data_IF_851756481793
#
_entry.id   IF_851756481793
#
_cell.length_a   1.000
_cell.length_b   1.000
_cell.length_c   1.000
_cell.angle_alpha   90.00
_cell.angle_beta   90.00
_cell.angle_gamma   90.00
#
_symmetry.space_group_name_H-M   'P 1'
#
loop_
_entity.id
_entity.type
_entity.pdbx_description
1 polymer ?
#
# COMPACT_ATOMS: atom_id res chain seq x y z
N UNK A 1 9.80 -4.76 11.51
CA UNK A 1 9.29 -4.44 10.29
C UNK A 1 7.85 -5.18 10.47
N UNK A 2 7.51 -6.11 10.74
CA UNK A 2 6.44 -6.90 10.71
C UNK A 2 5.11 -6.08 11.22
N UNK A 3 4.82 -5.28 11.89
CA UNK A 3 4.47 -4.33 12.79
C UNK A 3 3.87 -3.10 11.88
N UNK A 4 5.43 -2.54 11.02
CA UNK A 4 5.10 -1.39 10.43
C UNK A 4 4.54 -1.43 9.13
N UNK A 5 4.77 -2.62 8.30
CA UNK A 5 4.05 -3.52 7.34
C UNK A 5 2.47 -3.64 7.01
N UNK A 6 2.07 -4.12 8.57
CA UNK A 6 0.02 -3.85 8.58
C UNK A 6 -0.16 -2.87 8.33
N UNK A 7 0.44 -1.50 8.54
CA UNK A 7 0.12 -0.03 7.67
C UNK A 7 -0.70 -0.55 6.17
N UNK A 8 -0.20 -0.98 5.87
CA UNK A 8 -0.07 -1.06 4.87
C UNK A 8 -1.75 -1.79 4.01
N UNK A 9 -1.71 -3.23 4.74
CA UNK A 9 -2.56 -4.39 4.85
C UNK A 9 -4.30 -3.25 5.76
N UNK A 10 -3.84 -2.46 6.69
CA UNK A 10 -5.03 -1.84 6.99
C UNK A 10 -5.51 -0.24 6.29
N UNK A 11 -4.76 0.01 5.94
CA UNK A 11 -4.74 1.19 4.79
C UNK A 11 -5.82 1.00 3.49
N UNK A 12 -5.44 -0.32 2.56
CA UNK A 12 -5.69 -0.93 2.21
C UNK A 12 -7.33 -1.57 1.83
N UNK A 13 -7.06 -1.79 3.37
CA UNK A 13 -8.76 -2.57 3.90
C UNK A 13 -10.11 -1.43 3.90
N UNK A 14 -9.34 -0.65 4.78
CA UNK A 14 -9.51 1.04 5.00
C UNK A 14 -10.17 1.65 4.13
N UNK A 15 -9.24 1.86 2.92
CA UNK A 15 -9.32 2.71 1.51
C UNK A 15 -10.53 1.36 0.79
N UNK A 16 -10.73 0.46 0.70
CA UNK A 16 -11.94 -0.38 0.41
C UNK A 16 -13.20 -0.48 0.99
N UNK A 17 -13.07 -0.18 2.34
CA UNK A 17 -14.48 -0.49 2.56
C UNK A 17 -14.84 1.40 2.72
N UNK A 18 -14.02 2.04 3.26
CA UNK A 18 -14.86 3.72 3.00
C UNK A 18 -14.94 4.10 1.87
N UNK A 19 -13.75 4.12 0.91
CA UNK A 19 -14.03 4.30 -0.89
C UNK A 19 -15.14 3.75 -1.77
N UNK A 20 -15.13 2.65 -1.46
CA UNK A 20 -16.81 1.57 -1.39
C UNK A 20 -17.80 2.16 -1.63
N UNK A 21 -17.85 2.38 -0.13
CA UNK A 21 -19.38 3.13 0.33
C UNK A 21 -19.55 4.40 -0.37
N UNK A 22 -18.43 5.52 -0.27
CA UNK A 22 -18.25 7.10 -1.13
C UNK A 22 -18.55 7.04 -2.16
N UNK A 23 -18.15 6.16 -3.15
CA UNK A 23 -18.92 5.40 -4.79
C UNK A 23 -19.92 5.34 -4.40
N UNK A 24 -20.22 4.01 -3.98
CA UNK A 24 -21.79 4.00 -4.05
C UNK A 24 -23.04 5.28 -3.65
N UNK A 25 -22.50 5.81 -2.76
CA UNK A 25 -23.07 7.50 -2.13
C UNK A 25 -23.06 8.35 -3.30
N UNK A 26 -21.79 8.45 -4.02
CA UNK A 26 -21.94 9.84 -5.00
C UNK A 26 -22.60 9.29 -5.92
N UNK A 27 -22.49 7.89 -6.16
CA UNK A 27 -23.49 7.41 -7.63
C UNK A 27 -24.49 7.57 -7.75
N UNK A 28 -25.35 7.88 -6.24
CA UNK A 28 -27.07 7.66 -6.18
C UNK A 28 -26.90 9.22 -5.84
N UNK A 29 -26.02 10.37 -5.48
CA UNK A 29 -26.71 11.57 -4.96
C UNK A 29 -26.74 12.54 -6.17
N UNK A 30 -27.99 13.61 -6.17
CA UNK A 30 -27.69 14.64 -7.00
C UNK A 30 -26.69 15.26 -7.21
N UNK A 31 -26.56 16.00 -8.53
CA UNK A 31 -25.06 16.31 -8.68
C UNK A 31 -25.10 17.11 -7.89
N UNK A 32 -23.32 17.33 -7.65
CA UNK A 32 -23.06 18.52 -6.82
C UNK A 32 -22.68 19.59 -7.45
N UNK A 33 -23.07 20.97 -7.39
CA UNK A 33 -22.93 22.09 -8.14
C UNK A 33 -22.12 23.40 -7.21
N UNK A 34 -20.80 23.46 -7.37
CA UNK A 34 -19.76 24.22 -6.75
C UNK A 34 -20.20 25.37 -7.42
N UNK A 35 -20.08 26.53 -6.30
CA UNK A 35 -19.97 27.64 -6.85
C UNK A 35 -18.72 27.98 -7.63
N UNK A 36 -18.41 28.63 -8.80
CA UNK A 36 -17.46 28.90 -9.59
C UNK A 36 -16.87 27.85 -10.43
N UNK A 37 -17.14 26.43 -10.21
CA UNK A 37 -16.59 25.44 -11.00
C UNK A 37 -17.45 24.48 -11.49
N UNK A 38 -18.92 24.82 -11.66
CA UNK A 38 -20.14 24.24 -12.02
C UNK A 38 -20.24 22.76 -11.38
N UNK A 39 -20.88 21.94 -12.17
CA UNK A 39 -21.09 20.86 -11.73
C UNK A 39 -20.45 19.78 -11.70
N UNK A 40 -20.01 19.21 -10.47
CA UNK A 40 -18.98 18.36 -10.81
C UNK A 40 -19.36 16.55 -11.04
N UNK A 41 -18.68 16.21 -11.53
CA UNK A 41 -18.92 14.95 -12.34
C UNK A 41 -18.83 13.90 -10.70
N UNK A 42 -19.42 11.92 -11.05
CA UNK A 42 -19.64 12.05 -9.38
C UNK A 42 -17.77 11.50 -9.43
N UNK A 43 -16.91 11.35 -10.35
CA UNK A 43 -15.71 10.83 -10.18
C UNK A 43 -14.80 11.76 -9.60
N UNK A 44 -15.29 12.94 -9.62
CA UNK A 44 -14.60 14.23 -9.38
C UNK A 44 -14.67 14.19 -7.78
N UNK A 45 -16.14 14.01 -7.47
CA UNK A 45 -16.70 14.18 -5.83
C UNK A 45 -15.76 13.19 -5.29
N UNK A 46 -15.75 11.90 -5.67
CA UNK A 46 -15.38 11.10 -5.37
C UNK A 46 -13.57 11.21 -4.76
N UNK A 47 -12.88 11.73 -5.62
CA UNK A 47 -11.40 12.47 -5.49
C UNK A 47 -11.57 13.28 -4.81
N UNK A 48 -12.36 14.33 -4.61
CA UNK A 48 -12.16 15.62 -3.52
C UNK A 48 -12.68 14.91 -1.83
N UNK A 49 -14.00 14.05 -1.71
CA UNK A 49 -14.14 13.56 -0.70
C UNK A 49 -13.09 12.71 0.46
N UNK A 50 -12.51 11.69 -0.56
CA UNK A 50 -10.78 10.96 -0.29
C UNK A 50 -9.99 12.15 -0.31
N UNK A 51 -9.62 12.80 -1.02
CA UNK A 51 -8.52 13.84 -0.88
C UNK A 51 -8.53 14.57 0.61
N UNK A 52 -9.60 14.90 0.84
CA UNK A 52 -9.81 16.16 1.64
C UNK A 52 -8.98 15.43 2.89
N UNK A 53 -9.52 14.42 3.96
CA UNK A 53 -8.63 13.90 4.96
C UNK A 53 -7.24 13.36 4.29
N UNK A 54 -6.86 13.08 3.33
CA UNK A 54 -5.11 12.88 2.72
C UNK A 54 -4.48 14.24 3.32
N UNK A 55 -5.42 15.41 2.58
CA UNK A 55 -4.79 17.14 3.60
C UNK A 55 -4.44 16.82 5.36
N UNK A 56 -5.66 16.86 5.59
CA UNK A 56 -5.04 16.73 6.90
C UNK A 56 -3.97 15.85 7.16
N UNK A 57 -3.94 14.33 6.82
CA UNK A 57 -2.74 13.63 7.26
C UNK A 57 -1.58 14.03 7.06
N UNK A 58 -1.48 15.00 5.71
CA UNK A 58 -0.37 15.64 5.33
C UNK A 58 0.19 16.89 6.42
N UNK A 59 -0.95 17.85 6.59
CA UNK A 59 -0.53 18.94 7.82
C UNK A 59 -0.41 18.02 9.14
N UNK A 60 -0.93 17.22 9.48
CA UNK A 60 0.00 16.01 11.01
C UNK A 60 1.16 15.79 10.55
N UNK A 61 1.40 15.12 9.28
CA UNK A 61 3.20 14.62 9.35
C UNK A 61 4.04 15.81 8.96
N UNK A 62 3.23 17.05 8.74
CA UNK A 62 4.23 18.25 8.98
C UNK A 62 4.66 18.46 10.60
N UNK A 63 3.98 18.12 11.49
CA UNK A 63 4.15 18.30 12.64
C UNK A 63 5.48 17.10 13.24
N UNK A 64 5.43 16.43 12.72
CA UNK A 64 6.47 14.83 13.18
C UNK A 64 8.14 15.27 12.86
N UNK A 65 8.77 15.26 14.11
CA UNK A 65 9.82 15.75 14.07
C UNK A 65 10.85 14.71 13.07
N UNK A 66 11.20 14.70 12.32
CA UNK A 66 12.58 13.84 11.63
C UNK A 66 13.10 13.05 12.99
N UNK A 67 13.40 11.82 13.31
CA UNK A 67 13.90 11.21 14.13
C UNK A 67 15.60 11.02 13.69
N UNK A 68 16.32 11.40 14.45
CA UNK A 68 18.00 10.90 13.79
C UNK A 68 17.85 9.89 13.10
N UNK A 69 18.98 9.51 11.98
CA UNK A 69 19.17 8.62 11.00
C UNK A 69 20.01 7.81 11.92
N UNK A 70 19.64 6.80 12.34
CA UNK A 70 20.80 5.62 12.62
C UNK A 70 21.01 4.72 11.76
N UNK A 71 22.21 3.77 11.90
CA UNK A 71 23.11 3.00 10.83
C UNK A 71 23.69 3.60 9.33
N UNK A 72 23.83 4.73 9.43
CA UNK A 72 24.31 5.81 8.44
C UNK A 72 25.93 4.99 8.28
N UNK A 73 25.95 4.46 6.91
CA UNK A 73 27.95 4.71 6.60
C UNK A 73 28.24 5.63 6.78
N UNK A 74 29.67 5.97 7.84
CA UNK A 74 30.42 7.00 8.19
C UNK A 74 31.40 6.49 8.04
N UNK A 75 32.48 7.29 7.47
CA UNK A 75 33.84 7.66 7.04
C UNK A 75 34.11 7.80 8.27
N UNK A 76 36.15 7.24 8.19
CA UNK A 76 36.52 7.76 9.56
C UNK A 76 36.48 8.53 10.09
N UNK A 77 36.11 9.89 9.74
CA UNK A 77 36.08 11.28 10.15
C UNK A 77 34.75 11.69 10.35
N UNK A 78 33.61 10.29 10.50
CA UNK A 78 32.24 10.44 11.08
C UNK A 78 31.33 11.26 10.07
N UNK A 79 31.69 11.57 9.21
CA UNK A 79 31.02 12.26 7.96
C UNK A 79 30.11 10.89 7.07
N UNK A 80 29.10 11.29 6.41
CA UNK A 80 28.46 10.39 5.53
C UNK A 80 28.91 9.79 4.65
N UNK A 81 29.38 8.32 4.50
CA UNK A 81 29.96 7.82 3.78
C UNK A 81 29.19 7.49 2.11
N UNK A 82 29.66 8.25 1.40
CA UNK A 82 28.61 7.75 -0.49
C UNK A 82 29.42 6.65 -0.93
N UNK A 83 28.89 5.53 -0.91
CA UNK A 83 29.18 4.35 -2.16
C UNK A 83 29.00 5.40 -3.37
N UNK A 84 30.48 5.22 -4.27
CA UNK A 84 30.21 5.84 -5.61
C UNK A 84 29.17 4.94 -6.57
N UNK A 85 28.31 5.12 -7.16
CA UNK A 85 27.21 4.27 -8.10
C UNK A 85 27.47 3.34 -8.91
N UNK A 86 29.20 3.43 -9.33
CA UNK A 86 30.18 2.55 -10.22
C UNK A 86 29.91 1.25 -9.41
N UNK A 87 30.44 1.48 -8.08
CA UNK A 87 31.00 0.15 -6.79
C UNK A 87 29.49 -0.40 -7.06
N UNK A 88 28.33 0.30 -6.45
CA UNK A 88 27.36 -0.59 -6.32
C UNK A 88 26.34 -0.97 -7.87
N UNK A 89 26.85 -0.37 -8.46
CA UNK A 89 26.62 -1.07 -9.98
C UNK A 89 27.05 -2.86 -10.50
N UNK A 90 28.68 -2.22 -9.55
CA UNK A 90 29.31 -3.50 -10.02
C UNK A 90 29.19 -4.72 -8.78
N UNK A 91 28.35 -4.49 -7.73
CA UNK A 91 28.61 -5.17 -6.80
C UNK A 91 27.53 -6.28 -7.87
N UNK A 92 26.35 -5.29 -8.14
CA UNK A 92 24.67 -5.95 -8.26
C UNK A 92 25.38 -6.54 -9.53
N UNK A 93 26.02 -6.13 -10.57
CA UNK A 93 26.62 -7.15 -11.73
C UNK A 93 27.05 -8.20 -11.43
N UNK A 94 28.05 -8.39 -10.44
CA UNK A 94 29.06 -9.99 -9.77
C UNK A 94 27.73 -10.51 -9.21
N UNK A 95 27.01 -9.96 -8.71
CA UNK A 95 25.63 -10.87 -7.95
C UNK A 95 24.54 -11.00 -9.18
N UNK A 96 24.68 -10.76 -10.40
CA UNK A 96 23.20 -11.02 -10.89
C UNK A 96 22.35 -11.61 -10.88
N UNK A 97 22.61 -13.16 -10.83
CA UNK A 97 21.85 -14.19 -10.90
C UNK A 97 21.05 -14.00 -9.62
N UNK A 98 21.70 -13.84 -8.57
CA UNK A 98 21.13 -13.55 -7.23
C UNK A 98 19.93 -12.39 -7.47
N UNK A 99 20.50 -11.33 -7.85
CA UNK A 99 19.39 -10.12 -7.84
C UNK A 99 18.63 -10.01 -8.57
N UNK A 100 18.68 -10.46 -9.90
CA UNK A 100 17.60 -11.31 -10.96
C UNK A 100 16.44 -11.95 -10.69
N UNK A 101 16.85 -12.97 -9.73
CA UNK A 101 15.60 -13.96 -9.65
C UNK A 101 14.97 -13.58 -8.49
N UNK A 102 15.79 -12.30 -7.31
CA UNK A 102 15.06 -12.38 -6.80
C UNK A 102 13.66 -11.12 -7.27
N UNK A 103 14.43 -10.23 -7.88
CA UNK A 103 13.53 -9.04 -8.66
C UNK A 103 12.36 -9.75 -9.56
N UNK A 104 12.98 -10.81 -10.27
CA UNK A 104 11.77 -11.81 -10.88
C UNK A 104 10.54 -12.30 -10.06
N UNK A 105 11.55 -13.03 -9.21
CA UNK A 105 10.40 -13.17 -8.01
C UNK A 105 9.16 -12.78 -6.85
N UNK A 106 10.00 -11.17 -6.88
CA UNK A 106 9.06 -10.23 -6.34
C UNK A 106 8.43 -9.70 -6.88
N UNK A 107 8.40 -9.19 -8.59
CA UNK A 107 8.17 -9.18 -9.39
C UNK A 107 6.24 -9.82 -9.55
N UNK A 108 6.52 -11.06 -10.20
CA UNK A 108 5.64 -12.03 -10.32
C UNK A 108 4.88 -11.89 -9.13
N UNK A 109 5.36 -12.29 -7.84
CA UNK A 109 4.20 -11.82 -6.52
C UNK A 109 3.38 -10.85 -6.87
N UNK A 110 4.27 -9.97 -7.10
CA UNK A 110 3.87 -8.16 -6.95
C UNK A 110 2.30 -7.76 -7.83
N UNK A 111 2.77 -9.01 -8.97
CA UNK A 111 1.63 -8.53 -10.15
C UNK A 111 0.75 -9.60 -9.57
N UNK A 112 0.75 -10.58 -9.28
CA UNK A 112 0.11 -11.59 -8.71
C UNK A 112 -1.36 -11.13 -7.75
N UNK A 113 -0.62 -10.78 -6.61
CA UNK A 113 -1.03 -9.55 -5.23
C UNK A 113 -2.12 -8.45 -5.98
N UNK A 114 -1.48 -7.81 -6.96
CA UNK A 114 -2.59 -6.39 -7.27
C UNK A 114 -3.43 -7.10 -8.37
N UNK A 115 -3.21 -8.02 -8.82
CA UNK A 115 -3.99 -9.05 -10.10
C UNK A 115 -5.30 -9.08 -9.27
N UNK A 116 -4.83 -10.13 -7.85
CA UNK A 116 -6.72 -10.52 -7.29
C UNK A 116 -7.25 -9.41 -6.42
N UNK A 117 -6.58 -8.08 -5.89
CA UNK A 117 -6.60 -6.74 -5.51
C UNK A 117 -7.49 -6.23 -6.15
N UNK A 118 -7.46 -6.18 -7.70
CA UNK A 118 -8.16 -5.25 -8.98
C UNK A 118 -9.17 -6.31 -9.27
N UNK A 119 -9.15 -7.70 -9.40
CA UNK A 119 -10.13 -7.78 -10.44
C UNK A 119 -10.72 -9.01 -9.76
N UNK A 120 -10.43 -9.51 -8.36
CA UNK A 120 -11.69 -9.99 -7.78
C UNK A 120 -12.70 -9.12 -7.59
N UNK A 121 -12.94 -7.99 -7.00
CA UNK A 121 -14.32 -7.40 -6.64
C UNK A 121 -14.92 -7.47 -7.75
N UNK A 122 -14.15 -6.54 -9.14
CA UNK A 122 -14.82 -7.02 -10.67
C UNK A 122 -15.55 -8.28 -11.06
N UNK A 123 -15.11 -9.47 -10.21
CA UNK A 123 -15.35 -10.79 -10.65
C UNK A 123 -16.62 -10.92 -9.95
N UNK A 124 -16.74 -9.89 -8.79
CA UNK A 124 -17.81 -10.41 -7.93
C UNK A 124 -19.14 -9.44 -8.57
N UNK A 125 -18.94 -8.54 -8.86
CA UNK A 125 -20.18 -7.61 -9.80
C UNK A 125 -20.00 -8.13 -10.97
N UNK A 126 -19.48 -8.87 -11.66
CA UNK A 126 -19.86 -8.98 -13.14
C UNK A 126 -20.33 -10.59 -12.97
N UNK A 127 -20.10 -11.52 -12.47
CA UNK A 127 -20.75 -12.83 -12.27
C UNK A 127 -21.99 -13.14 -11.52
N UNK A 128 -21.66 -12.23 -9.74
CA UNK A 128 -22.77 -12.78 -9.19
C UNK A 128 -23.47 -11.44 -8.65
N UNK A 129 -22.84 -10.48 -9.37
CA UNK A 129 -24.55 -9.26 -9.32
C UNK A 129 -23.91 -8.28 -8.07
N UNK A 130 -22.97 -8.41 -7.70
CA UNK A 130 -22.97 -7.75 -6.14
C UNK A 130 -23.17 -5.91 -6.63
N UNK A 131 -23.29 -5.28 -5.77
CA UNK A 131 -23.11 -4.05 -5.90
C UNK A 131 -21.48 -3.68 -5.35
N UNK A 132 -20.86 -2.46 -5.76
CA UNK A 132 -19.95 -1.68 -5.18
C UNK A 132 -19.74 -2.12 -4.30
N UNK A 133 -21.10 -1.03 -3.63
CA UNK A 133 -21.00 -1.32 -1.75
C UNK A 133 -20.77 -2.67 -1.02
N UNK A 134 -21.14 -4.07 -1.37
CA UNK A 134 -21.30 -5.10 -1.04
C UNK A 134 -20.20 -6.05 -1.12
N UNK A 135 -19.35 -5.76 -2.36
CA UNK A 135 -17.87 -6.16 -2.87
C UNK A 135 -17.16 -5.47 -2.19
N UNK A 136 -16.83 -4.50 -1.79
CA UNK A 136 -15.66 -3.48 -1.35
C UNK A 136 -16.00 -3.44 0.12
N UNK A 137 -17.08 -3.67 1.11
CA UNK A 137 -17.19 -3.93 2.05
C UNK A 137 -16.31 -5.50 2.52
N UNK A 138 -17.34 -6.45 2.09
CA UNK A 138 -16.81 -7.81 2.26
C UNK A 138 -15.19 -7.96 1.55
N UNK A 139 -15.09 -8.06 0.86
CA UNK A 139 -13.14 -7.87 0.45
C UNK A 139 -12.67 -6.69 1.08
N UNK A 140 -12.44 -5.90 2.03
CA UNK A 140 -12.08 -4.53 2.38
C UNK A 140 -11.83 -5.10 4.01
N UNK A 141 -12.98 -5.77 4.39
CA UNK A 141 -12.97 -6.59 5.61
C UNK A 141 -12.28 -7.69 5.67
N UNK A 142 -11.79 -8.52 4.20
CA UNK A 142 -11.23 -9.57 4.45
C UNK A 142 -10.17 -9.05 4.25
N UNK A 143 -8.92 -8.36 3.86
CA UNK A 143 -8.23 -7.42 3.69
C UNK A 143 -7.64 -7.15 4.92
N UNK A 144 -8.53 -6.06 5.55
CA UNK A 144 -8.27 -5.17 6.80
C UNK A 144 -7.76 -6.75 7.74
N UNK A 145 -8.66 -7.56 8.10
CA UNK A 145 -8.12 -8.58 9.13
C UNK A 145 -7.21 -9.51 8.78
N UNK A 146 -6.83 -10.15 7.84
CA UNK A 146 -6.37 -11.46 7.24
C UNK A 146 -4.83 -10.80 7.04
N UNK A 147 -5.17 -9.85 6.13
CA UNK A 147 -3.53 -9.29 5.80
C UNK A 147 -2.67 -8.47 7.03
N UNK A 148 -3.12 -7.58 7.62
CA UNK A 148 -2.50 -7.81 9.26
C UNK A 148 -1.77 -8.99 9.51
N UNK A 149 -2.56 -9.87 10.11
CA UNK A 149 -2.61 -11.37 10.13
C UNK A 149 -1.57 -11.99 9.66
N UNK A 150 -1.63 -12.30 8.62
CA UNK A 150 -0.59 -12.92 7.24
C UNK A 150 0.80 -12.28 7.02
N UNK A 151 0.85 -11.41 7.28
CA UNK A 151 2.52 -10.37 7.47
C UNK A 151 2.79 -10.77 8.76
N UNK A 152 2.08 -10.43 10.07
CA UNK A 152 2.76 -10.88 11.15
C UNK A 152 3.02 -12.49 11.63
N UNK A 153 2.30 -13.14 11.04
CA UNK A 153 2.35 -15.10 11.25
C UNK A 153 3.42 -15.23 10.60
N UNK A 154 3.51 -14.46 9.06
CA UNK A 154 4.42 -15.02 8.03
C UNK A 154 6.04 -14.20 8.67
N UNK A 155 6.04 -13.22 9.38
CA UNK A 155 7.21 -12.60 10.17
C UNK A 155 7.61 -13.43 11.22
N UNK A 156 6.86 -14.00 12.17
CA UNK A 156 7.23 -14.82 13.07
C UNK A 156 7.71 -15.73 12.97
N UNK A 157 6.91 -16.56 11.57
CA UNK A 157 7.26 -18.02 11.88
C UNK A 157 8.56 -18.17 11.11
N UNK A 158 8.80 -16.81 9.89
CA UNK A 158 10.53 -16.85 9.27
C UNK A 158 11.44 -17.04 10.23
N UNK A 159 11.12 -16.08 11.39
CA UNK A 159 11.61 -15.69 12.61
C UNK A 159 11.89 -16.99 13.75
N UNK A 160 11.16 -17.30 13.49
CA UNK A 160 11.07 -19.04 14.66
C UNK A 160 11.81 -20.04 13.38
N UNK A 161 11.60 -20.12 12.39
CA UNK A 161 12.38 -21.41 11.61
C UNK A 161 13.90 -20.81 11.43
N UNK A 162 14.17 -19.61 11.05
CA UNK A 162 15.62 -19.20 11.29
C UNK A 162 16.36 -19.08 12.41
N UNK A 163 15.80 -19.20 13.45
CA UNK A 163 16.19 -19.59 15.31
C UNK A 163 16.45 -21.04 15.17
N UNK A 164 15.73 -21.84 14.63
CA UNK A 164 15.75 -23.53 14.53
C UNK A 164 17.33 -23.46 13.61
N UNK A 165 17.57 -22.98 12.97
CA UNK A 165 18.60 -23.17 11.53
C UNK A 165 18.16 -24.18 10.70
N UNK A 166 16.89 -24.26 10.55
CA UNK A 166 16.19 -24.40 9.37
C UNK A 166 15.69 -23.33 7.67
#
# INVERSE_FOLDING_TARGET
IGFYNMGVSLGAGLAMVIGGQIIAWVFKAPPIELPMVGTLQPWQAVFVMVGLPGLLIALLMATVKEPARQDQLTSADGQPDFLPMKDVMGFLLDRKATYLSLFMGMSVVTIVGYGFLFWIPTMFIRTWGWSIAEVSMAYGLVVLVFGPIGVNLGGWLAQRLYQRGR
#
